data_IF_455150220568
#
_entry.id   IF_455150220568
#
_cell.length_a   1.000
_cell.length_b   1.000
_cell.length_c   1.000
_cell.angle_alpha   90.00
_cell.angle_beta   90.00
_cell.angle_gamma   90.00
#
_symmetry.space_group_name_H-M   'P 1'
#
loop_
_entity.id
_entity.type
_entity.pdbx_description
1 polymer ?
#
# COMPACT_ATOMS: atom_id res chain seq x y z
N UNK A 1 -38.63 57.09 -1.92
CA UNK A 1 -37.86 56.70 -2.57
C UNK A 1 -36.99 55.39 -2.85
N UNK A 2 -37.42 54.46 -3.80
CA UNK A 2 -35.99 54.34 -4.05
C UNK A 2 -34.88 53.44 -3.53
N UNK A 3 -34.09 52.37 -3.40
CA UNK A 3 -34.32 51.11 -4.89
C UNK A 3 -33.36 49.75 -3.80
N UNK A 4 -33.83 48.72 -4.39
CA UNK A 4 -33.37 47.38 -3.76
C UNK A 4 -32.21 47.55 -3.79
N UNK A 5 -31.63 46.07 -2.86
CA UNK A 5 -31.29 44.83 -3.19
C UNK A 5 -31.92 43.60 -2.34
N UNK A 6 -32.91 43.02 -2.51
CA UNK A 6 -32.57 41.88 -2.38
C UNK A 6 -31.81 41.21 -3.63
N UNK A 7 -31.56 40.02 -2.91
CA UNK A 7 -30.50 38.71 -3.86
C UNK A 7 -28.96 38.49 -3.54
N UNK A 8 -28.95 38.09 -2.21
CA UNK A 8 -27.84 37.17 -2.13
C UNK A 8 -28.32 35.95 -1.46
N UNK A 9 -29.09 35.64 -2.18
CA UNK A 9 -29.58 33.80 -2.72
C UNK A 9 -28.52 33.46 -3.81
N UNK A 10 -27.64 32.27 -3.58
CA UNK A 10 -26.90 31.24 -4.65
C UNK A 10 -26.15 31.28 -4.61
N UNK A 11 -25.04 31.99 -3.93
CA UNK A 11 -23.38 31.11 -4.37
C UNK A 11 -22.65 30.75 -3.33
N UNK A 12 -23.57 29.68 -2.94
CA UNK A 12 -22.81 28.58 -2.06
C UNK A 12 -23.33 27.14 -2.19
N UNK A 13 -23.53 26.63 -3.16
CA UNK A 13 -23.96 25.42 -4.20
C UNK A 13 -23.75 24.75 -5.35
N UNK A 14 -22.63 25.30 -5.19
CA UNK A 14 -21.68 24.68 -6.66
C UNK A 14 -20.17 24.37 -6.10
N UNK A 15 -20.27 23.54 -4.99
CA UNK A 15 -19.09 22.77 -4.99
C UNK A 15 -19.41 21.01 -4.04
N UNK A 16 -20.48 20.86 -5.03
CA UNK A 16 -20.80 19.49 -5.22
C UNK A 16 -20.64 19.09 -6.74
N UNK A 17 -19.27 18.87 -7.08
CA UNK A 17 -19.31 18.53 -8.29
C UNK A 17 -17.46 18.47 -8.06
N UNK A 18 -17.57 16.92 -8.32
CA UNK A 18 -16.02 16.06 -8.06
C UNK A 18 -15.83 15.23 -6.79
N UNK A 19 -16.75 15.36 -6.14
CA UNK A 19 -16.04 13.89 -5.09
C UNK A 19 -16.73 12.83 -6.06
N UNK A 20 -15.76 12.36 -7.09
CA UNK A 20 -16.46 11.08 -7.43
C UNK A 20 -16.30 10.05 -6.44
N UNK A 21 -16.84 9.64 -6.16
CA UNK A 21 -17.16 8.38 -4.81
C UNK A 21 -16.64 7.34 -5.63
N UNK A 22 -15.07 7.22 -5.57
CA UNK A 22 -14.01 6.21 -5.88
C UNK A 22 -14.97 5.16 -5.30
N UNK A 23 -15.62 4.31 -6.61
CA UNK A 23 -16.43 2.98 -6.26
C UNK A 23 -15.56 2.24 -5.27
N UNK A 24 -15.28 2.29 -3.98
CA UNK A 24 -14.54 0.57 -3.28
C UNK A 24 -15.17 -0.35 -3.64
N UNK A 25 -14.15 -1.32 -4.76
CA UNK A 25 -14.30 -2.06 -5.24
C UNK A 25 -14.79 -3.13 -3.55
N UNK A 26 -16.06 -3.92 -4.23
CA UNK A 26 -16.24 -5.13 -2.82
C UNK A 26 -15.02 -6.13 -2.68
N UNK A 27 -15.57 -7.11 -1.36
CA UNK A 27 -14.41 -7.84 -1.17
C UNK A 27 -14.15 -9.01 -2.54
N UNK A 28 -15.35 -9.42 -2.88
CA UNK A 28 -15.63 -10.70 -4.34
C UNK A 28 -14.88 -9.98 -5.19
N UNK A 29 -14.94 -8.43 -5.36
CA UNK A 29 -14.76 -7.84 -6.58
C UNK A 29 -12.95 -8.16 -6.99
N UNK A 30 -12.66 -7.44 -5.50
CA UNK A 30 -11.03 -7.27 -5.13
C UNK A 30 -10.18 -8.63 -5.41
N UNK A 31 -10.83 -10.14 -4.62
CA UNK A 31 -10.59 -11.33 -4.45
C UNK A 31 -10.48 -11.62 -6.17
N UNK A 32 -11.62 -11.57 -7.06
CA UNK A 32 -11.70 -12.06 -8.35
C UNK A 32 -10.66 -11.26 -9.01
N UNK A 33 -10.23 -9.71 -9.13
CA UNK A 33 -9.13 -9.28 -9.74
C UNK A 33 -7.76 -10.18 -9.09
N UNK A 34 -7.38 -10.31 -8.39
CA UNK A 34 -6.32 -10.96 -7.56
C UNK A 34 -5.98 -11.91 -8.06
N UNK A 35 -7.46 -13.25 -7.80
CA UNK A 35 -7.57 -14.76 -8.45
C UNK A 35 -7.13 -14.78 -10.32
N UNK A 36 -7.46 -13.66 -11.13
CA UNK A 36 -7.18 -13.35 -12.42
C UNK A 36 -5.78 -13.06 -12.81
N UNK A 37 -5.22 -12.27 -11.76
CA UNK A 37 -3.90 -12.17 -12.11
C UNK A 37 -2.60 -13.25 -11.96
N UNK A 38 -1.71 -13.36 -13.01
CA UNK A 38 -0.90 -14.23 -13.35
C UNK A 38 0.26 -14.25 -11.86
N UNK A 39 1.49 -15.35 -11.52
CA UNK A 39 1.97 -15.51 -10.52
C UNK A 39 3.04 -14.16 -10.75
N UNK A 40 3.40 -13.69 -11.81
CA UNK A 40 4.63 -12.90 -11.95
C UNK A 40 4.06 -11.14 -11.70
N UNK A 41 2.50 -11.40 -11.98
CA UNK A 41 1.88 -9.80 -11.99
C UNK A 41 1.70 -9.57 -10.18
N UNK A 42 1.71 -10.85 -9.59
CA UNK A 42 1.18 -11.01 -8.49
C UNK A 42 2.28 -10.54 -7.79
N UNK A 43 3.54 -10.95 -7.68
CA UNK A 43 4.72 -10.90 -7.06
C UNK A 43 5.67 -9.02 -7.40
N UNK A 44 5.20 -8.98 -8.78
CA UNK A 44 6.03 -7.05 -8.87
C UNK A 44 4.94 -6.39 -8.05
N UNK A 45 3.22 -6.48 -8.21
CA UNK A 45 2.39 -5.75 -7.49
C UNK A 45 2.86 -5.56 -6.02
N UNK A 46 3.08 -7.29 -5.40
CA UNK A 46 4.01 -7.17 -4.17
C UNK A 46 5.33 -6.78 -3.65
N UNK A 47 5.83 -6.75 -4.64
CA UNK A 47 7.20 -5.92 -4.75
C UNK A 47 6.88 -4.69 -4.11
N UNK A 48 6.09 -4.22 -5.37
CA UNK A 48 5.76 -2.46 -5.43
C UNK A 48 5.12 -1.94 -3.97
N UNK A 49 4.87 -3.16 -3.70
CA UNK A 49 4.17 -2.02 -2.28
C UNK A 49 4.78 -2.42 -1.16
N UNK A 50 5.83 -3.73 -0.99
CA UNK A 50 6.75 -3.77 -0.28
C UNK A 50 7.87 -2.78 -0.21
N UNK A 51 8.10 -2.08 -1.21
CA UNK A 51 9.21 -1.10 -1.88
C UNK A 51 8.46 0.10 -1.44
N UNK A 52 7.68 0.56 -1.02
CA UNK A 52 6.48 1.99 -0.58
C UNK A 52 6.37 1.72 0.91
N UNK A 53 6.12 0.73 1.54
CA UNK A 53 6.29 0.18 2.71
C UNK A 53 7.73 0.62 3.53
N UNK A 54 8.76 0.28 2.90
CA UNK A 54 9.94 0.52 3.32
C UNK A 54 10.63 1.76 3.24
N UNK A 55 9.64 2.54 1.83
CA UNK A 55 10.26 4.27 1.98
C UNK A 55 10.06 4.86 2.94
N UNK A 56 8.30 4.39 3.24
CA UNK A 56 7.57 5.36 4.34
C UNK A 56 8.13 4.90 5.58
N UNK A 57 8.80 4.05 5.89
CA UNK A 57 9.66 3.61 7.32
C UNK A 57 11.14 4.47 7.31
N UNK A 58 11.67 4.04 6.13
CA UNK A 58 12.92 4.61 6.37
C UNK A 58 13.27 6.17 6.29
N UNK A 59 11.77 6.87 5.37
CA UNK A 59 12.08 8.58 5.68
C UNK A 59 11.46 8.97 7.54
N UNK A 60 11.20 7.86 8.31
CA UNK A 60 10.77 8.26 9.71
C UNK A 60 12.33 8.29 10.16
N UNK A 61 13.74 7.96 9.52
CA UNK A 61 14.61 7.56 10.62
C UNK A 61 15.45 8.76 10.24
N UNK A 62 16.45 8.91 10.99
CA UNK A 62 17.39 10.44 11.10
C UNK A 62 17.74 10.41 9.90
N UNK A 63 18.19 12.01 9.51
CA UNK A 63 18.82 12.27 8.65
C UNK A 63 20.71 11.64 8.13
N UNK A 64 21.04 11.51 9.61
CA UNK A 64 22.56 11.09 9.68
C UNK A 64 22.31 9.40 9.43
N UNK A 65 21.25 8.60 8.86
CA UNK A 65 21.16 7.78 8.73
C UNK A 65 20.94 7.49 7.70
N UNK A 66 19.74 8.06 6.89
CA UNK A 66 19.62 8.27 5.31
C UNK A 66 20.27 8.84 4.55
N UNK A 67 21.75 9.88 4.84
CA UNK A 67 22.05 10.09 4.23
C UNK A 67 23.48 9.19 3.99
N UNK A 68 23.31 7.94 4.08
CA UNK A 68 24.89 7.17 4.17
C UNK A 68 24.24 5.94 3.68
N UNK A 69 22.81 6.08 3.01
CA UNK A 69 22.22 4.65 2.40
C UNK A 69 21.66 5.26 1.66
N UNK A 70 21.40 4.19 0.22
CA UNK A 70 21.32 4.24 -0.98
C UNK A 70 19.24 4.15 -0.84
N UNK A 71 18.56 4.89 -0.42
CA UNK A 71 17.35 4.41 -0.21
C UNK A 71 16.37 3.71 -1.01
N UNK A 72 16.28 3.73 -2.11
CA UNK A 72 15.91 3.52 -3.14
C UNK A 72 16.37 2.14 -3.65
N UNK A 73 17.62 1.89 -3.83
CA UNK A 73 18.53 0.44 -3.71
C UNK A 73 18.20 -0.19 -2.50
N UNK A 74 17.80 0.06 -1.51
CA UNK A 74 17.80 -0.93 -0.24
C UNK A 74 16.15 -1.65 -0.72
N UNK A 75 15.11 -0.41 -0.32
CA UNK A 75 14.13 -1.07 -0.46
C UNK A 75 14.13 -1.65 -1.35
N UNK A 76 14.00 -1.70 -3.11
CA UNK A 76 14.35 -2.62 -3.92
C UNK A 76 14.59 -4.18 -3.78
N UNK A 77 16.19 -4.06 -2.81
CA UNK A 77 16.69 -5.13 -2.23
C UNK A 77 15.70 -5.77 -1.12
N UNK A 78 15.15 -4.97 -0.65
CA UNK A 78 14.57 -5.31 0.92
C UNK A 78 12.99 -5.81 0.06
N UNK A 79 12.47 -5.62 -0.74
CA UNK A 79 11.25 -6.15 -1.71
C UNK A 79 11.60 -7.59 -2.61
N UNK A 80 12.32 -7.69 -2.66
CA UNK A 80 12.73 -8.30 -3.88
C UNK A 80 13.13 -9.72 -2.98
N UNK A 81 13.61 -9.55 -1.91
CA UNK A 81 13.81 -10.88 -0.90
C UNK A 81 13.21 -11.37 -0.34
N UNK A 82 12.18 -10.26 0.42
CA UNK A 82 10.97 -10.24 0.87
C UNK A 82 9.79 -11.62 0.61
N UNK A 83 9.39 -10.91 -0.84
CA UNK A 83 8.35 -11.46 -2.13
C UNK A 83 8.95 -12.80 -2.37
N UNK A 84 10.30 -12.91 -2.87
CA UNK A 84 10.87 -14.30 -3.17
C UNK A 84 11.07 -15.47 -2.37
N UNK A 85 11.13 -15.03 -0.54
CA UNK A 85 11.24 -15.52 0.55
C UNK A 85 9.76 -16.24 1.06
N UNK A 86 8.91 -15.31 0.92
CA UNK A 86 7.32 -15.17 1.34
C UNK A 86 7.19 -16.90 0.12
N UNK A 87 7.37 -16.83 -1.05
CA UNK A 87 6.79 -17.76 -1.59
C UNK A 87 5.64 -17.28 -2.45
N UNK A 88 5.55 -17.65 -3.39
CA UNK A 88 4.13 -17.15 -3.96
C UNK A 88 2.27 -17.36 -3.90
N UNK A 89 2.25 -18.45 -2.91
CA UNK A 89 1.24 -18.62 -2.54
C UNK A 89 0.67 -17.55 -1.06
N UNK A 90 1.86 -17.36 -0.47
CA UNK A 90 1.65 -16.33 0.50
C UNK A 90 1.67 -14.48 0.26
N UNK A 91 2.04 -14.39 -0.69
CA UNK A 91 2.81 -13.54 -1.35
C UNK A 91 1.15 -12.79 -1.92
N UNK A 92 0.33 -14.50 -2.72
CA UNK A 92 -1.41 -13.57 -3.24
C UNK A 92 -1.86 -13.59 -1.51
N UNK A 93 -2.04 -14.64 -0.83
CA UNK A 93 -2.84 -14.27 0.03
C UNK A 93 -2.37 -12.72 1.29
N UNK A 94 -1.16 -12.13 1.07
CA UNK A 94 -0.84 -11.20 2.03
C UNK A 94 -1.58 -10.18 0.47
N UNK A 95 -1.76 -10.42 -0.34
CA UNK A 95 -2.43 -9.39 -1.72
C UNK A 95 -3.66 -8.90 -1.23
N UNK A 96 -4.22 -9.65 -0.72
CA UNK A 96 -5.85 -9.96 -0.65
C UNK A 96 -6.30 -8.81 0.43
N UNK A 97 -7.13 -8.10 0.82
CA UNK A 97 -8.00 -7.46 1.67
C UNK A 97 -7.91 -7.82 2.71
N UNK A 98 -7.77 -7.61 4.02
CA UNK A 98 -7.75 -7.85 5.21
C UNK A 98 -9.11 -8.69 5.50
N UNK A 99 -10.12 -8.39 4.96
CA UNK A 99 -11.37 -9.00 5.24
C UNK A 99 -11.94 -9.95 4.78
N UNK A 100 -10.72 -10.60 3.63
CA UNK A 100 -10.63 -11.91 2.93
C UNK A 100 -10.33 -12.79 3.84
N UNK A 101 -9.16 -12.48 4.72
CA UNK A 101 -8.39 -13.61 5.54
C UNK A 101 -8.86 -13.81 6.58
N UNK A 102 -8.55 -15.07 6.82
CA UNK A 102 -9.02 -15.51 8.64
C UNK A 102 -7.98 -14.65 9.76
N UNK A 103 -8.29 -15.06 10.83
CA UNK A 103 -7.47 -14.52 12.00
C UNK A 103 -6.27 -15.25 11.67
N UNK A 104 -6.11 -16.75 11.10
CA UNK A 104 -5.03 -17.26 11.55
C UNK A 104 -3.98 -16.74 10.31
N UNK A 105 -4.96 -16.70 8.94
CA UNK A 105 -4.28 -16.05 7.84
C UNK A 105 -3.18 -15.06 8.03
N UNK A 106 -3.82 -13.79 8.64
CA UNK A 106 -3.73 -12.58 9.43
C UNK A 106 -2.15 -12.53 9.76
N UNK A 107 -2.27 -13.73 11.08
CA UNK A 107 -1.16 -13.93 12.30
C UNK A 107 0.00 -14.16 11.11
N UNK A 108 -0.15 -15.43 10.29
CA UNK A 108 0.65 -16.03 9.69
C UNK A 108 1.45 -15.07 8.52
N UNK A 109 0.79 -14.50 7.87
CA UNK A 109 1.36 -13.28 7.24
C UNK A 109 2.06 -12.57 8.50
N UNK A 110 1.41 -11.94 9.09
CA UNK A 110 2.38 -10.92 10.00
C UNK A 110 3.85 -11.35 10.61
N UNK A 111 3.54 -12.69 11.48
CA UNK A 111 4.83 -13.53 11.32
C UNK A 111 5.94 -13.75 10.42
N UNK A 112 5.69 -14.36 8.99
CA UNK A 112 6.30 -14.15 8.49
C UNK A 112 7.28 -12.98 7.97
N UNK A 113 6.04 -11.97 7.53
CA UNK A 113 6.82 -10.59 7.28
C UNK A 113 7.39 -10.30 8.29
N UNK A 114 7.06 -10.35 9.42
CA UNK A 114 7.72 -10.27 10.47
C UNK A 114 9.95 -10.45 10.41
N UNK A 115 9.49 -11.62 10.48
CA UNK A 115 11.00 -12.54 10.59
C UNK A 115 11.68 -12.12 9.55
N UNK A 116 10.97 -12.11 8.38
CA UNK A 116 11.78 -11.49 6.96
C UNK A 116 12.12 -10.52 7.00
N UNK A 117 11.82 -9.26 7.56
CA UNK A 117 11.96 -7.92 7.35
C UNK A 117 13.11 -8.11 8.64
N UNK A 118 13.48 -8.58 10.08
CA UNK A 118 14.49 -8.89 10.61
C UNK A 118 15.51 -9.44 9.70
N UNK A 119 15.35 -10.23 9.03
CA UNK A 119 16.67 -11.13 8.52
C UNK A 119 16.63 -10.12 7.24
N UNK A 120 16.35 -9.31 6.79
CA UNK A 120 16.27 -8.93 5.11
C UNK A 120 16.94 -7.10 5.31
N UNK A 121 16.28 -6.59 6.21
CA UNK A 121 15.89 -4.73 6.17
C UNK A 121 17.35 -4.46 6.60
N UNK A 122 18.59 -5.06 7.63
CA UNK A 122 19.28 -4.62 8.06
C UNK A 122 20.23 -4.72 6.90
N UNK A 123 20.27 -6.68 6.46
CA UNK A 123 21.20 -6.37 5.13
C UNK A 123 20.85 -5.49 3.95
N UNK A 124 20.00 -5.22 3.88
CA UNK A 124 19.47 -4.09 2.29
C UNK A 124 20.20 -3.12 3.01
N UNK A 125 20.32 -2.42 4.01
CA UNK A 125 20.50 -1.28 4.39
C UNK A 125 22.18 -0.91 4.69
N UNK A 126 22.73 -1.95 4.77
CA UNK A 126 24.40 -2.01 4.61
C UNK A 126 24.80 -2.02 3.49
#
# INVERSE_FOLDING_TARGET
MKKSYYLLFLLGSTLLLGCEKQKVATLEQTKAYYDSLTDSQISENYKNMAKKICLAQIKQLPAQIKDRINIDQSCNCYAENLSNEMGIDMVRLASLPEEGLSSEQKRNIQILTSQLTEKYLPSCLN
#
